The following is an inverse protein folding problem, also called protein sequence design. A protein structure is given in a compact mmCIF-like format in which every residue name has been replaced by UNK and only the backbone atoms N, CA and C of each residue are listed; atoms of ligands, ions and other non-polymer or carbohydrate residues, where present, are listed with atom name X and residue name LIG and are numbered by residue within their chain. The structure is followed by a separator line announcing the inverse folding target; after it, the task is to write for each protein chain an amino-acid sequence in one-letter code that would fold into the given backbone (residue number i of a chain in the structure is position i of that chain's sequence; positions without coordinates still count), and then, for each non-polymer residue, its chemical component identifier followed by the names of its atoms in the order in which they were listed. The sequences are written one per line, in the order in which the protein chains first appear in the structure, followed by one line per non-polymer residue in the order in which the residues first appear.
data_IF_486316484992
#
_entry.id   IF_486316484992
#
_cell.length_a   1.000
_cell.length_b   1.000
_cell.length_c   1.000
_cell.angle_alpha   90.00
_cell.angle_beta   90.00
_cell.angle_gamma   90.00
#
_symmetry.space_group_name_H-M   'P 1'
#
loop_
_entity.id
_entity.type
_entity.pdbx_description
1 polymer ?
#
# COMPACT_ATOMS: atom_id res chain seq x y z
N UNK A 1 11.23 79.24 1.95
CA UNK A 1 10.26 78.48 2.36
C UNK A 1 10.59 77.33 2.89
N UNK A 2 10.16 75.82 3.51
CA UNK A 2 11.31 75.11 4.19
C UNK A 2 11.35 74.08 3.68
N UNK A 3 12.17 73.12 3.81
CA UNK A 3 13.30 72.21 3.39
C UNK A 3 11.90 70.57 3.33
N UNK A 4 11.67 69.96 2.29
CA UNK A 4 11.20 69.15 2.11
C UNK A 4 12.13 67.48 2.40
N UNK A 5 12.63 67.10 3.39
CA UNK A 5 13.65 66.13 3.75
C UNK A 5 13.12 64.75 3.98
N UNK A 6 12.08 64.12 2.98
CA UNK A 6 11.56 62.64 3.22
C UNK A 6 11.64 61.66 1.60
N UNK A 7 12.77 61.06 1.76
CA UNK A 7 12.72 59.78 1.33
C UNK A 7 14.34 59.03 1.18
N UNK A 8 14.14 58.13 2.42
CA UNK A 8 14.59 56.47 2.20
C UNK A 8 14.12 56.03 2.70
N UNK A 9 12.35 55.93 2.92
CA UNK A 9 11.79 54.49 3.40
C UNK A 9 10.69 53.92 2.30
N UNK A 10 11.44 53.72 1.23
CA UNK A 10 10.50 52.72 0.65
C UNK A 10 11.04 51.62 0.00
N UNK A 11 12.79 51.20 0.66
CA UNK A 11 13.36 50.06 0.53
C UNK A 11 13.13 48.88 1.12
N UNK A 12 12.38 49.21 2.62
CA UNK A 12 12.19 48.10 3.47
C UNK A 12 10.94 47.63 3.62
N UNK A 13 9.83 46.95 2.43
CA UNK A 13 8.63 46.91 2.35
C UNK A 13 8.95 45.65 1.40
N UNK A 14 9.99 44.71 1.35
CA UNK A 14 10.11 43.73 0.04
C UNK A 14 10.60 42.37 0.72
N UNK A 15 10.63 42.21 1.60
CA UNK A 15 11.14 40.89 2.57
C UNK A 15 10.21 40.21 3.20
N UNK A 16 9.26 40.02 3.10
CA UNK A 16 7.80 39.27 3.68
C UNK A 16 7.00 38.47 3.14
N UNK A 17 7.37 37.70 1.21
CA UNK A 17 6.98 36.84 0.95
C UNK A 17 6.55 35.90 1.83
N UNK A 18 5.41 35.23 2.57
CA UNK A 18 5.41 33.93 3.28
C UNK A 18 5.63 32.90 2.43
N UNK A 19 6.74 31.87 2.63
CA UNK A 19 6.81 30.88 1.98
C UNK A 19 5.57 29.88 1.72
N UNK A 20 4.65 29.99 1.12
CA UNK A 20 3.44 29.04 1.12
C UNK A 20 4.34 27.62 1.04
N UNK A 21 4.34 27.12 2.18
CA UNK A 21 4.49 25.67 2.06
C UNK A 21 3.39 25.19 1.12
N UNK A 22 3.46 24.00 0.65
CA UNK A 22 2.89 23.31 -0.22
C UNK A 22 1.82 22.40 1.26
N UNK A 23 0.59 22.31 1.25
CA UNK A 23 0.08 21.60 2.57
C UNK A 23 -0.22 20.30 1.61
N UNK A 24 -0.26 19.94 3.04
CA UNK A 24 0.02 18.10 3.51
C UNK A 24 -1.39 17.39 2.49
N UNK A 25 -1.63 16.97 1.81
CA UNK A 25 -3.06 16.59 1.18
C UNK A 25 -2.79 14.69 1.40
N UNK A 26 -3.69 14.31 2.27
CA UNK A 26 -3.40 12.90 2.30
C UNK A 26 -4.48 12.26 1.60
N UNK A 27 -4.79 11.19 0.74
CA UNK A 27 -5.71 10.22 0.31
C UNK A 27 -5.47 9.19 0.48
N UNK A 28 -6.64 8.16 1.06
CA UNK A 28 -7.11 7.28 1.51
C UNK A 28 -7.14 6.21 0.34
N UNK A 29 -6.24 5.12 -0.26
CA UNK A 29 -6.49 4.60 -1.12
C UNK A 29 -7.19 3.03 -0.93
N UNK A 30 -8.41 3.02 -0.46
CA UNK A 30 -8.69 1.55 -0.21
C UNK A 30 -9.35 0.96 -1.34
N UNK A 31 -10.47 1.64 -2.58
CA UNK A 31 -10.56 1.20 -3.33
C UNK A 31 -10.10 0.84 -4.88
N UNK A 32 -10.50 0.31 -6.16
CA UNK A 32 -9.91 0.03 -7.19
C UNK A 32 -8.63 -0.52 -7.37
N UNK A 33 -8.21 -1.41 -6.30
CA UNK A 33 -7.17 -2.34 -6.44
C UNK A 33 -7.36 -3.27 -7.53
N UNK A 34 -6.69 -3.75 -8.42
CA UNK A 34 -6.48 -4.76 -9.12
C UNK A 34 -5.73 -6.19 -8.55
N UNK A 35 -6.38 -7.41 -8.68
CA UNK A 35 -5.73 -8.50 -7.50
C UNK A 35 -5.98 -9.79 -8.25
N UNK A 36 -4.77 -10.22 -8.06
CA UNK A 36 -4.53 -11.74 -8.69
C UNK A 36 -3.96 -12.54 -8.03
N UNK A 37 -4.17 -13.65 -7.81
CA UNK A 37 -3.46 -14.54 -7.07
C UNK A 37 -2.67 -16.00 -8.39
N UNK A 38 -1.48 -16.12 -7.53
CA UNK A 38 -0.23 -16.86 -8.57
C UNK A 38 0.62 -15.41 -9.07
N UNK A 39 1.89 -16.29 -9.39
CA UNK A 39 2.73 -15.13 -9.92
C UNK A 39 2.65 -14.46 -11.21
N UNK A 40 3.24 -13.51 -11.02
CA UNK A 40 3.44 -12.35 -12.21
C UNK A 40 4.54 -11.86 -12.48
N UNK A 41 5.33 -12.74 -13.28
CA UNK A 41 6.86 -11.99 -13.50
C UNK A 41 7.12 -10.55 -13.97
N UNK A 42 5.91 -10.37 -14.97
CA UNK A 42 5.99 -8.95 -15.48
C UNK A 42 4.93 -7.72 -14.49
N UNK A 43 4.19 -8.27 -13.57
CA UNK A 43 3.24 -7.61 -12.85
C UNK A 43 3.85 -6.56 -12.33
N UNK A 44 4.83 -5.89 -12.57
CA UNK A 44 5.38 -4.32 -12.11
C UNK A 44 5.71 -3.74 -12.94
N UNK A 45 5.72 -4.22 -14.36
CA UNK A 45 5.77 -3.24 -15.55
C UNK A 45 4.34 -2.38 -15.52
N UNK A 46 4.74 -1.15 -15.53
CA UNK A 46 3.35 -0.37 -16.11
C UNK A 46 2.35 -0.15 -16.92
N UNK A 47 2.78 -0.63 -18.17
CA UNK A 47 2.30 -1.39 -19.09
C UNK A 47 1.28 -2.79 -19.08
N UNK A 48 2.17 -3.58 -18.18
CA UNK A 48 1.10 -4.93 -18.14
C UNK A 48 -0.23 -4.45 -18.03
N UNK A 49 -0.75 -5.71 -18.89
CA UNK A 49 -2.70 -5.61 -18.93
C UNK A 49 -3.30 -6.24 -18.14
N UNK A 50 -3.88 -5.83 -16.71
CA UNK A 50 -4.75 -6.02 -15.58
C UNK A 50 -5.64 -6.30 -15.68
N UNK A 51 -6.46 -6.04 -17.05
CA UNK A 51 -8.11 -6.10 -17.35
C UNK A 51 -9.01 -7.00 -16.72
N UNK A 52 -7.98 -8.73 -16.88
CA UNK A 52 -8.80 -9.62 -16.45
C UNK A 52 -8.40 -9.67 -14.64
N UNK A 53 -7.98 -9.07 -14.47
CA UNK A 53 -7.61 -9.16 -12.40
C UNK A 53 -9.09 -8.88 -11.65
N UNK A 54 -8.84 -9.06 -10.52
CA UNK A 54 -10.34 -9.09 -9.40
C UNK A 54 -10.27 -6.86 -9.44
N UNK A 55 -11.52 -6.67 -9.41
CA UNK A 55 -11.34 -5.32 -8.34
C UNK A 55 -11.57 -5.63 -6.99
N UNK A 56 -10.85 -5.20 -6.62
CA UNK A 56 -11.04 -5.68 -4.58
C UNK A 56 -10.54 -4.22 -3.99
N UNK A 57 -11.06 -3.93 -2.92
CA UNK A 57 -10.80 -3.02 -1.69
C UNK A 57 -10.50 -3.60 -0.58
N UNK A 58 -9.24 -2.77 -0.20
CA UNK A 58 -8.31 -3.10 1.04
C UNK A 58 -8.79 -2.47 2.40
N UNK A 59 -8.70 -3.21 3.25
CA UNK A 59 -7.92 -4.83 3.46
C UNK A 59 -8.55 -5.82 2.89
N UNK A 60 -7.90 -6.19 2.21
CA UNK A 60 -8.36 -7.74 1.74
C UNK A 60 -7.38 -9.14 1.33
N UNK A 61 -8.22 -9.81 2.15
CA UNK A 61 -7.71 -11.29 2.45
C UNK A 61 -8.16 -12.01 1.33
N UNK A 62 -7.28 -13.01 0.74
CA UNK A 62 -7.77 -13.61 -0.52
C UNK A 62 -7.47 -15.24 -0.56
N UNK A 63 -6.93 -15.16 0.74
CA UNK A 63 -7.03 -16.89 1.11
C UNK A 63 -8.73 -17.47 1.49
N UNK A 64 -9.56 -16.09 2.32
CA UNK A 64 -10.23 -16.60 2.71
C UNK A 64 -11.60 -17.22 1.71
N UNK A 65 -11.11 -16.69 0.43
CA UNK A 65 -12.37 -16.37 -0.75
C UNK A 65 -11.92 -18.62 -1.24
N UNK A 66 -10.94 -19.08 -1.17
CA UNK A 66 -10.40 -20.04 -1.30
C UNK A 66 -11.45 -21.27 -0.34
N UNK A 67 -11.54 -22.86 -1.16
CA UNK A 67 -11.83 -23.58 -0.46
C UNK A 67 -11.21 -24.46 0.71
N UNK A 68 -11.97 -24.18 2.04
CA UNK A 68 -11.37 -24.91 3.14
C UNK A 68 -10.83 -26.45 3.09
N UNK A 69 -9.77 -26.74 3.48
CA UNK A 69 -9.32 -28.19 3.71
C UNK A 69 -8.18 -28.47 4.17
N UNK A 70 -8.59 -28.62 5.15
CA UNK A 70 -7.38 -29.04 6.28
C UNK A 70 -6.07 -29.56 6.00
N UNK A 71 -5.88 -30.29 4.08
CA UNK A 71 -4.78 -30.24 3.84
C UNK A 71 -4.06 -28.95 3.59
N UNK A 72 -4.55 -27.88 3.67
CA UNK A 72 -3.96 -26.68 3.48
C UNK A 72 -2.16 -26.36 4.72
N UNK A 73 -3.00 -26.66 5.58
CA UNK A 73 -2.15 -26.38 6.79
C UNK A 73 -1.49 -28.15 7.54
N UNK A 74 -1.46 -29.04 7.09
CA UNK A 74 -1.17 -30.95 7.46
C UNK A 74 0.40 -30.45 8.06
N UNK A 75 0.54 -31.02 9.31
CA UNK A 75 2.12 -30.95 9.85
C UNK A 75 2.17 -32.20 10.67
N UNK A 76 3.47 -32.83 10.19
CA UNK A 76 3.98 -33.80 10.95
C UNK A 76 4.47 -33.80 12.14
N UNK A 77 4.24 -33.23 13.43
CA UNK A 77 4.83 -32.76 14.32
C UNK A 77 4.69 -33.48 15.74
N UNK A 78 5.20 -33.51 16.92
CA UNK A 78 5.59 -34.24 18.33
C UNK A 78 5.01 -32.88 18.78
N UNK A 79 4.06 -33.23 20.08
CA UNK A 79 3.42 -32.19 20.88
C UNK A 79 4.20 -32.48 22.27
N UNK A 80 5.57 -31.90 22.66
CA UNK A 80 6.09 -32.30 23.88
C UNK A 80 4.79 -31.66 24.80
N UNK A 81 4.10 -30.69 24.86
CA UNK A 81 3.33 -30.02 25.58
C UNK A 81 2.08 -31.24 26.06
N UNK A 82 1.87 -31.74 25.05
CA UNK A 82 0.75 -32.92 25.94
C UNK A 82 1.40 -34.70 25.74
N UNK A 83 2.48 -34.68 26.28
CA UNK A 83 3.43 -35.58 26.36
C UNK A 83 3.66 -37.07 24.99
N UNK A 84 3.33 -36.06 24.20
CA UNK A 84 3.24 -37.33 22.70
C UNK A 84 4.76 -37.44 22.41
N UNK A 85 5.11 -39.23 22.27
CA UNK A 85 6.35 -39.71 22.16
C UNK A 85 6.76 -40.03 20.49
N UNK A 86 5.55 -39.64 19.89
CA UNK A 86 5.96 -39.59 18.46
C UNK A 86 5.26 -38.66 17.56
N UNK A 87 5.63 -38.23 16.12
CA UNK A 87 5.01 -37.34 15.43
C UNK A 87 3.99 -37.46 14.91
N UNK A 88 2.61 -37.24 15.04
CA UNK A 88 1.72 -37.23 14.36
C UNK A 88 0.86 -36.27 13.61
N UNK A 89 0.07 -36.32 12.28
CA UNK A 89 -0.49 -36.05 11.44
C UNK A 89 -0.89 -34.63 12.12
N UNK A 90 -1.10 -33.29 12.49
CA UNK A 90 -1.68 -32.58 12.75
C UNK A 90 -2.14 -31.54 11.35
N UNK A 91 -3.69 -30.67 11.70
CA UNK A 91 -4.44 -29.88 10.94
C UNK A 91 -5.42 -28.86 11.25
N UNK A 92 -5.55 -27.60 10.70
CA UNK A 92 -6.50 -26.59 11.49
C UNK A 92 -6.37 -25.63 11.86
N UNK A 93 -4.52 -25.79 12.11
CA UNK A 93 -4.33 -23.88 12.86
C UNK A 93 -4.10 -23.23 11.89
N UNK A 94 -4.41 -23.37 10.60
CA UNK A 94 -5.05 -21.71 9.95
C UNK A 94 -6.43 -21.77 9.48
N UNK A 95 -7.28 -22.66 10.29
CA UNK A 95 -8.39 -22.87 9.90
C UNK A 95 -8.44 -23.49 8.31
N UNK A 96 -7.92 -24.26 7.88
CA UNK A 96 -7.39 -25.46 6.46
C UNK A 96 -8.03 -23.54 5.31
N UNK A 97 -7.39 -22.75 5.67
CA UNK A 97 -7.92 -21.79 4.63
C UNK A 97 -6.22 -22.19 3.65
N UNK A 98 -6.22 -21.53 2.23
CA UNK A 98 -5.22 -21.76 1.34
C UNK A 98 -4.56 -20.57 1.55
N UNK A 99 -4.26 -20.70 2.53
CA UNK A 99 -2.81 -19.25 2.56
C UNK A 99 -1.59 -18.86 1.90
N UNK A 100 -1.30 -20.22 2.12
CA UNK A 100 0.00 -20.17 1.08
C UNK A 100 0.33 -20.03 -0.70
N UNK A 101 0.90 -18.81 -0.73
CA UNK A 101 1.15 -18.44 -2.17
C UNK A 101 1.87 -17.28 -2.40
N UNK A 102 2.07 -16.20 -3.77
CA UNK A 102 2.13 -15.42 -4.32
C UNK A 102 0.61 -14.83 -4.86
N UNK A 103 0.69 -13.71 -4.39
CA UNK A 103 -0.55 -12.23 -4.52
C UNK A 103 -0.13 -11.14 -4.94
N UNK A 104 -0.29 -10.63 -5.94
CA UNK A 104 -0.35 -9.71 -6.91
C UNK A 104 -1.45 -8.29 -6.39
N UNK A 105 -0.90 -6.95 -6.50
CA UNK A 105 -1.82 -6.30 -5.89
C UNK A 105 -1.28 -4.73 -7.02
N UNK A 106 -2.45 -4.37 -8.06
CA UNK A 106 -1.95 -3.41 -8.88
C UNK A 106 -2.70 -1.89 -8.68
N UNK A 107 -2.61 -0.63 -8.83
CA UNK A 107 -3.13 0.50 -8.73
C UNK A 107 -2.83 1.63 -9.67
N UNK A 108 -3.44 1.77 -10.71
CA UNK A 108 -2.76 2.95 -10.82
C UNK A 108 -3.36 4.28 -10.24
N UNK A 109 -2.40 5.42 -10.20
CA UNK A 109 -2.43 6.68 -9.52
C UNK A 109 -2.43 7.22 -10.64
N UNK A 110 -3.46 8.66 -10.45
CA UNK A 110 -3.04 9.61 -10.75
C UNK A 110 -2.03 10.92 -10.11
N UNK A 111 -1.00 10.94 -10.19
CA UNK A 111 -0.64 11.89 -9.21
C UNK A 111 -0.78 13.61 -9.53
N UNK A 112 -1.16 14.19 -9.02
CA UNK A 112 -1.28 15.63 -9.66
C UNK A 112 0.16 15.91 -9.74
N UNK A 113 -0.07 16.74 -11.19
CA UNK A 113 1.67 17.40 -11.13
C UNK A 113 2.20 18.01 -10.02
N UNK A 114 3.00 17.27 -9.66
CA UNK A 114 4.21 17.68 -9.04
C UNK A 114 4.63 18.86 -9.78
N UNK A 115 4.78 19.87 -8.44
CA UNK A 115 5.35 21.49 -9.07
C UNK A 115 6.29 21.19 -10.20
N UNK A 116 6.42 22.32 -10.70
CA UNK A 116 7.82 22.68 -11.69
C UNK A 116 9.50 21.87 -11.63
N UNK A 117 9.35 21.09 -10.60
CA UNK A 117 10.99 20.65 -9.57
C UNK A 117 10.56 19.41 -9.07
N UNK A 118 9.59 18.62 -9.40
CA UNK A 118 9.15 17.49 -9.04
C UNK A 118 8.83 16.98 -7.44
N UNK A 119 8.71 17.85 -7.06
CA UNK A 119 8.82 18.00 -5.02
C UNK A 119 7.35 18.35 -4.89
#
# INVERSE_FOLDING_TARGET
MPFLKHLPAALLLATALPAAAQTRQETLLTSDWKFTKGDQPDGAKPDFNDAKWQTVRIPHDWAISGPFDGKNDQQVVKIEQNGESNATLKSGRTGGLPFIGVGWYRRSLAVPALGKDGR
#
